data_IF_768049871247
#
_entry.id   IF_768049871247
#
_cell.length_a   1.000
_cell.length_b   1.000
_cell.length_c   1.000
_cell.angle_alpha   90.00
_cell.angle_beta   90.00
_cell.angle_gamma   90.00
#
_symmetry.space_group_name_H-M   'P 1'
#
loop_
_entity.id
_entity.type
_entity.pdbx_description
1 polymer ?
#
# COMPACT_ATOMS: atom_id res chain seq x y z
N UNK A 1 -15.59 9.14 -5.90
CA UNK A 1 -16.17 10.11 -4.59
C UNK A 1 -17.03 11.09 -5.78
N UNK A 2 -18.22 11.67 -5.34
CA UNK A 2 -19.14 12.05 -6.03
C UNK A 2 -19.00 13.47 -5.10
N UNK A 3 -19.33 14.77 -6.67
CA UNK A 3 -19.61 16.35 -5.62
C UNK A 3 -20.91 16.25 -4.30
N UNK A 4 -19.97 16.80 -2.96
CA UNK A 4 -20.85 16.77 -2.34
C UNK A 4 -20.62 15.49 -1.00
N UNK A 5 -20.27 14.61 -1.33
CA UNK A 5 -19.98 13.41 -0.71
C UNK A 5 -19.04 13.70 0.90
N UNK A 6 -17.68 14.50 0.50
CA UNK A 6 -16.50 14.85 0.91
C UNK A 6 -17.44 16.26 2.36
N UNK A 7 -18.00 16.52 2.04
CA UNK A 7 -18.67 17.70 2.93
C UNK A 7 -19.32 16.81 3.62
N UNK A 8 -20.23 15.86 3.76
CA UNK A 8 -20.75 14.66 4.31
C UNK A 8 -19.74 14.04 5.42
N UNK A 9 -18.98 13.65 4.74
CA UNK A 9 -17.86 12.77 5.88
C UNK A 9 -17.40 13.72 6.68
N UNK A 10 -16.98 15.29 6.28
CA UNK A 10 -16.49 15.99 7.23
C UNK A 10 -17.02 16.74 8.71
N UNK A 11 -18.15 16.23 8.31
CA UNK A 11 -19.01 16.22 9.36
C UNK A 11 -19.13 15.43 10.23
N UNK A 12 -18.77 14.22 10.15
CA UNK A 12 -18.25 13.04 10.77
C UNK A 12 -17.22 13.22 11.56
N UNK A 13 -16.19 13.06 10.73
CA UNK A 13 -14.91 13.21 10.67
C UNK A 13 -14.44 14.00 11.49
N UNK A 14 -14.57 15.62 10.99
CA UNK A 14 -13.75 16.75 12.31
C UNK A 14 -12.34 16.60 12.43
N UNK A 15 -11.50 16.63 11.33
CA UNK A 15 -10.09 16.04 11.79
C UNK A 15 -9.40 17.61 12.18
N UNK A 16 -8.79 17.17 13.20
CA UNK A 16 -8.14 18.15 13.68
C UNK A 16 -6.73 18.82 12.74
N UNK A 17 -6.44 17.69 11.88
CA UNK A 17 -5.29 17.87 11.08
C UNK A 17 -5.58 16.90 9.89
N UNK A 18 -5.00 17.44 8.75
CA UNK A 18 -5.62 17.22 7.21
C UNK A 18 -4.24 16.94 6.45
N UNK A 19 -4.20 15.77 5.89
CA UNK A 19 -3.21 15.13 4.96
C UNK A 19 -4.00 15.23 3.69
N UNK A 20 -3.06 15.82 3.03
CA UNK A 20 -3.81 15.94 1.32
C UNK A 20 -2.21 15.02 0.47
N UNK A 21 -2.57 13.82 0.49
CA UNK A 21 -1.31 13.01 -0.33
C UNK A 21 -1.31 13.26 -2.07
N UNK A 22 -1.95 13.28 -2.39
CA UNK A 22 -2.19 12.83 -3.62
C UNK A 22 -3.75 12.75 -4.32
N UNK A 23 -3.30 13.84 -5.36
CA UNK A 23 -4.38 13.86 -6.89
C UNK A 23 -4.02 13.12 -7.96
N UNK A 24 -4.90 11.92 -8.20
CA UNK A 24 -5.15 10.92 -9.14
C UNK A 24 -5.88 11.09 -10.22
N UNK A 25 -5.65 10.14 -10.61
CA UNK A 25 -6.95 10.06 -12.56
C UNK A 25 -8.21 9.04 -11.29
N UNK A 26 -8.18 8.88 -10.78
CA UNK A 26 -9.49 8.01 -10.02
C UNK A 26 -10.55 9.12 -9.25
N UNK A 27 -11.52 8.17 -10.54
CA UNK A 27 -12.80 9.56 -10.18
C UNK A 27 -13.03 10.79 -10.84
N UNK A 28 -12.13 10.93 -11.59
CA UNK A 28 -11.93 12.26 -12.05
C UNK A 28 -12.65 12.31 -13.23
N UNK A 29 -13.83 11.50 -13.90
CA UNK A 29 -15.51 11.60 -14.07
C UNK A 29 -16.00 12.50 -13.78
N UNK A 30 -15.96 12.09 -12.50
CA UNK A 30 -17.68 13.04 -11.81
C UNK A 30 -17.23 14.56 -11.70
N UNK A 31 -16.24 14.62 -11.95
CA UNK A 31 -15.47 16.35 -11.52
C UNK A 31 -15.37 16.93 -12.95
N UNK A 32 -15.98 18.15 -13.81
CA UNK A 32 -15.33 18.97 -14.85
C UNK A 32 -13.99 19.36 -14.80
N UNK A 33 -13.47 19.51 -13.89
CA UNK A 33 -12.02 19.99 -13.86
C UNK A 33 -10.79 19.79 -12.56
N UNK A 34 -9.63 19.37 -12.61
CA UNK A 34 -8.94 18.84 -11.69
C UNK A 34 -9.30 20.00 -10.86
N UNK A 35 -9.40 21.20 -10.57
CA UNK A 35 -9.61 21.84 -9.94
C UNK A 35 -10.70 21.66 -8.60
N UNK A 36 -11.83 21.23 -9.71
CA UNK A 36 -13.01 21.28 -8.80
C UNK A 36 -12.39 19.97 -7.81
N UNK A 37 -12.13 18.88 -8.54
CA UNK A 37 -11.81 17.39 -7.77
C UNK A 37 -10.78 17.87 -6.52
N UNK A 38 -10.13 18.75 -6.58
CA UNK A 38 -9.50 19.47 -5.66
C UNK A 38 -9.93 19.72 -4.30
N UNK A 39 -10.67 21.13 -5.19
CA UNK A 39 -11.37 21.88 -3.77
C UNK A 39 -12.61 20.90 -3.08
N UNK A 40 -13.13 19.73 -3.83
CA UNK A 40 -14.19 19.11 -3.49
C UNK A 40 -12.90 18.28 -1.82
N UNK A 41 -12.29 17.56 -2.87
CA UNK A 41 -11.37 16.63 -1.52
C UNK A 41 -10.83 17.93 -0.26
N UNK A 42 -10.37 19.01 -0.58
CA UNK A 42 -9.91 20.24 0.41
C UNK A 42 -11.13 20.33 1.10
N UNK A 43 -12.59 20.21 1.20
CA UNK A 43 -13.39 20.33 1.76
C UNK A 43 -13.65 19.40 2.96
N UNK A 44 -12.76 18.29 3.14
CA UNK A 44 -12.29 17.77 4.54
C UNK A 44 -11.90 18.17 5.24
N UNK A 45 -11.46 19.08 5.11
CA UNK A 45 -10.03 20.08 5.62
C UNK A 45 -11.01 21.16 6.48
N UNK A 46 -11.69 21.73 5.79
CA UNK A 46 -12.81 23.11 6.47
C UNK A 46 -12.53 23.43 7.62
N UNK A 47 -12.58 22.43 8.81
CA UNK A 47 -12.33 23.00 10.31
C UNK A 47 -10.91 22.37 11.18
N UNK A 48 -10.10 21.93 10.19
CA UNK A 48 -8.64 21.20 10.73
C UNK A 48 -8.06 22.58 10.66
N UNK A 49 -7.03 22.33 11.74
CA UNK A 49 -6.40 23.81 12.61
C UNK A 49 -4.99 23.59 11.46
N UNK A 50 -4.61 22.39 11.48
CA UNK A 50 -3.47 22.41 10.19
C UNK A 50 -3.93 20.96 8.81
N UNK A 51 -3.18 21.75 7.74
CA UNK A 51 -3.16 21.19 6.40
C UNK A 51 -1.82 20.35 6.24
N UNK A 52 -1.33 19.10 6.25
CA UNK A 52 0.05 18.58 5.46
C UNK A 52 -0.09 18.30 4.45
N UNK A 53 0.74 18.85 3.37
CA UNK A 53 0.81 18.66 1.92
C UNK A 53 1.90 18.65 1.03
N UNK A 54 1.88 18.06 -0.31
CA UNK A 54 3.14 18.48 -0.90
C UNK A 54 2.88 19.54 -1.88
N UNK A 55 3.92 20.34 -1.65
CA UNK A 55 3.90 21.21 -1.97
C UNK A 55 4.58 21.44 -3.46
N UNK A 56 5.10 20.67 -3.75
CA UNK A 56 5.45 19.94 -5.69
C UNK A 56 4.25 19.88 -6.25
N UNK A 57 2.68 19.69 -5.74
CA UNK A 57 2.13 19.45 -6.73
C UNK A 57 1.09 20.71 -6.82
N UNK A 58 1.15 21.32 -8.13
CA UNK A 58 0.67 22.72 -8.30
C UNK A 58 -0.85 22.81 -7.94
N UNK A 59 -1.37 21.85 -8.29
CA UNK A 59 -2.87 21.54 -8.73
C UNK A 59 -3.11 21.64 -7.00
N UNK A 60 -2.36 21.15 -6.22
CA UNK A 60 -2.94 20.85 -4.56
C UNK A 60 -2.49 22.07 -4.11
N UNK A 61 -1.60 22.60 -4.32
CA UNK A 61 -0.88 23.90 -3.63
C UNK A 61 -1.62 24.73 -4.22
N UNK A 62 -1.77 25.39 -5.74
CA UNK A 62 -2.73 26.18 -6.15
C UNK A 62 -4.39 26.11 -5.08
N UNK A 63 -4.95 24.63 -4.73
CA UNK A 63 -5.85 24.60 -4.62
C UNK A 63 -5.95 24.78 -3.25
N UNK A 64 -5.13 24.61 -2.36
CA UNK A 64 -5.16 25.01 -0.80
C UNK A 64 -5.11 26.78 -0.88
N UNK A 65 -4.27 27.23 -1.39
CA UNK A 65 -3.54 28.95 -1.25
C UNK A 65 -4.96 30.10 -1.78
N UNK A 66 -5.49 29.16 -2.29
CA UNK A 66 -7.06 30.00 -3.49
C UNK A 66 -8.27 29.71 -2.43
N UNK A 67 -8.22 28.33 -1.93
CA UNK A 67 -9.30 28.45 -1.02
C UNK A 67 -9.63 29.40 -0.06
N UNK A 68 -10.46 30.38 0.08
CA UNK A 68 -10.81 30.84 1.31
C UNK A 68 -11.41 30.37 2.35
N UNK A 69 -11.47 29.19 2.33
CA UNK A 69 -12.47 28.78 3.59
C UNK A 69 -11.05 27.98 4.35
N UNK A 70 -9.94 27.66 3.74
CA UNK A 70 -8.54 27.56 3.97
C UNK A 70 -7.64 28.85 4.94
N UNK A 71 -8.02 29.62 4.87
CA UNK A 71 -7.14 30.97 4.88
C UNK A 71 -6.33 31.14 6.07
N UNK A 72 -7.07 30.62 7.18
CA UNK A 72 -6.25 30.75 8.20
C UNK A 72 -6.15 29.83 8.63
N UNK A 73 -5.57 28.57 8.27
CA UNK A 73 -5.25 27.50 8.63
C UNK A 73 -4.27 27.12 8.91
N UNK A 74 -3.10 26.66 9.55
CA UNK A 74 -1.63 26.40 9.43
C UNK A 74 -1.26 25.78 8.26
N UNK A 75 -0.59 26.04 7.59
CA UNK A 75 0.05 24.86 5.93
C UNK A 75 1.55 24.15 6.65
N UNK A 76 1.56 23.13 6.84
CA UNK A 76 3.30 22.62 6.67
C UNK A 76 3.14 21.60 5.72
N UNK A 77 4.13 21.79 5.17
CA UNK A 77 4.40 21.29 3.71
C UNK A 77 6.00 20.82 3.50
N UNK A 78 5.64 19.83 2.63
CA UNK A 78 6.90 18.88 1.96
C UNK A 78 7.21 19.22 0.58
N UNK A 79 8.45 19.05 0.13
CA UNK A 79 8.94 19.40 -1.26
C UNK A 79 9.90 18.14 -1.39
N UNK A 80 10.21 17.81 -2.91
CA UNK A 80 11.13 16.85 -3.22
C UNK A 80 12.23 17.58 -4.01
N UNK A 81 11.83 18.96 -3.97
CA UNK A 81 12.66 19.89 -4.99
C UNK A 81 13.34 21.52 -4.47
N UNK A 82 13.05 22.05 -5.90
CA UNK A 82 13.17 23.75 -5.63
C UNK A 82 12.29 24.35 -4.90
N UNK A 83 11.26 24.01 -4.27
CA UNK A 83 10.25 24.91 -3.91
C UNK A 83 10.51 24.95 -2.72
N UNK A 84 9.77 26.13 -1.77
CA UNK A 84 9.93 25.91 -0.52
C UNK A 84 9.10 25.80 0.03
N UNK A 85 9.44 24.70 1.19
CA UNK A 85 8.91 24.14 1.88
C UNK A 85 9.11 23.99 3.14
N UNK A 86 8.19 23.32 4.76
CA UNK A 86 8.23 23.21 5.65
C UNK A 86 10.00 22.58 5.77
N UNK A 87 9.48 21.46 4.91
CA UNK A 87 10.58 19.82 5.09
C UNK A 87 10.84 19.42 3.51
N UNK A 88 12.38 19.56 3.35
CA UNK A 88 13.00 19.31 1.97
C UNK A 88 13.03 17.66 2.16
N UNK A 89 12.70 16.86 1.07
CA UNK A 89 12.78 15.21 0.95
C UNK A 89 13.55 14.98 -0.23
N UNK A 90 14.58 14.89 -0.69
CA UNK A 90 15.32 14.79 -2.00
C UNK A 90 15.96 13.31 -1.99
N UNK A 91 15.02 12.67 -2.84
CA UNK A 91 15.34 10.93 -3.39
C UNK A 91 16.75 10.62 -3.58
N UNK A 92 17.28 10.37 -2.81
CA UNK A 92 18.89 9.51 -3.71
C UNK A 92 18.31 8.34 -4.61
N UNK A 93 19.49 8.19 -5.76
CA UNK A 93 18.41 7.16 -6.94
C UNK A 93 20.09 7.00 -7.29
N UNK A 94 19.80 5.13 -7.23
CA UNK A 94 20.75 4.75 -7.82
C UNK A 94 20.48 3.39 -8.85
N UNK A 95 21.07 3.54 -10.29
CA UNK A 95 20.15 2.91 -11.72
C UNK A 95 19.51 2.82 -11.28
N UNK A 96 18.57 4.09 -10.98
CA UNK A 96 17.03 4.32 -11.76
C UNK A 96 15.97 4.13 -10.58
N UNK A 97 16.72 3.72 -9.26
CA UNK A 97 15.26 2.92 -8.16
C UNK A 97 15.92 3.98 -7.43
N UNK A 98 15.07 3.98 -6.23
CA UNK A 98 14.74 5.22 -5.13
C UNK A 98 15.55 4.01 -4.20
N UNK A 99 16.89 4.29 -3.25
CA UNK A 99 16.73 3.65 -2.07
C UNK A 99 17.19 4.78 -0.79
N UNK A 100 16.94 5.52 -0.82
CA UNK A 100 17.31 6.48 0.53
C UNK A 100 16.10 8.08 0.16
N UNK A 101 16.01 8.34 1.45
CA UNK A 101 15.59 9.92 1.27
C UNK A 101 16.68 11.12 2.41
N UNK A 102 17.08 12.21 1.64
CA UNK A 102 17.73 13.36 2.51
C UNK A 102 16.48 14.04 3.19
N UNK A 103 16.62 13.97 4.42
CA UNK A 103 15.67 14.79 4.79
C UNK A 103 15.80 15.73 5.65
N UNK A 104 15.48 17.07 5.08
CA UNK A 104 16.23 18.64 5.73
C UNK A 104 14.74 19.34 6.61
N UNK A 105 14.61 19.51 7.55
CA UNK A 105 13.77 20.15 8.46
C UNK A 105 14.37 20.81 9.70
N UNK A 106 14.22 22.37 9.45
CA UNK A 106 14.58 23.10 10.27
C UNK A 106 16.49 23.09 9.63
N UNK A 107 17.03 23.23 10.88
CA UNK A 107 18.79 23.07 10.76
C UNK A 107 19.44 21.52 10.81
N UNK A 108 18.03 20.41 10.54
CA UNK A 108 18.49 19.25 10.82
C UNK A 108 18.61 18.56 9.39
N UNK A 109 19.09 17.78 9.65
CA UNK A 109 19.24 16.84 7.96
C UNK A 109 19.85 15.67 8.30
N UNK A 110 19.21 14.51 7.84
CA UNK A 110 19.60 13.25 8.27
C UNK A 110 18.82 12.13 6.97
N UNK A 111 19.61 11.04 6.89
CA UNK A 111 19.14 9.98 5.91
C UNK A 111 18.25 8.82 6.43
N UNK A 112 16.81 9.28 5.58
CA UNK A 112 16.13 7.96 5.58
C UNK A 112 16.65 6.71 4.84
N UNK A 113 16.58 5.44 5.15
CA UNK A 113 16.73 4.09 3.77
C UNK A 113 15.13 3.85 3.91
N UNK A 114 14.87 3.50 2.86
CA UNK A 114 13.56 2.96 2.39
C UNK A 114 13.79 1.42 1.86
N UNK A 115 12.70 0.59 1.67
CA UNK A 115 12.06 -0.74 1.25
C UNK A 115 12.01 -0.48 -0.28
N UNK A 116 11.28 0.73 -0.52
CA UNK A 116 10.82 0.66 -1.86
C UNK A 116 11.56 1.75 -2.99
N UNK A 117 11.24 1.17 -4.60
CA UNK A 117 11.76 1.60 -5.21
C UNK A 117 11.12 2.56 -6.13
N UNK A 118 10.04 2.73 -6.26
CA UNK A 118 8.96 3.12 -6.89
C UNK A 118 8.23 4.59 -6.68
N UNK A 119 7.95 5.67 -7.25
CA UNK A 119 7.90 7.13 -7.02
C UNK A 119 6.40 7.45 -5.74
N UNK A 120 5.47 6.59 -6.58
CA UNK A 120 4.29 6.58 -5.46
C UNK A 120 4.45 6.16 -4.38
N UNK A 121 5.24 5.07 -3.66
CA UNK A 121 6.17 4.96 -2.23
C UNK A 121 7.03 6.24 -1.74
N UNK A 122 7.78 6.68 -2.68
CA UNK A 122 8.21 7.79 -2.20
C UNK A 122 7.50 8.86 -1.90
N UNK A 123 6.73 9.39 -2.53
CA UNK A 123 5.59 10.48 -2.20
C UNK A 123 5.04 10.18 -1.08
N UNK A 124 4.65 8.92 -0.99
CA UNK A 124 3.87 8.47 0.55
C UNK A 124 4.69 8.82 1.82
N UNK A 125 5.73 7.65 1.73
CA UNK A 125 6.46 7.95 2.92
C UNK A 125 6.79 9.92 2.91
N UNK A 126 7.34 10.01 2.00
CA UNK A 126 7.72 11.74 1.99
C UNK A 126 6.61 12.50 2.79
N UNK A 127 4.97 11.76 2.69
CA UNK A 127 3.90 12.58 3.61
C UNK A 127 4.12 12.02 4.84
N UNK A 128 4.61 10.69 4.82
CA UNK A 128 5.12 10.06 6.16
C UNK A 128 5.88 10.71 7.31
N UNK A 129 7.23 10.66 6.67
CA UNK A 129 7.80 11.90 7.55
C UNK A 129 7.71 12.87 8.18
N UNK A 130 6.95 13.48 7.32
CA UNK A 130 6.07 15.08 7.21
C UNK A 130 5.58 15.25 8.29
N UNK A 131 4.54 14.36 8.41
CA UNK A 131 3.43 13.83 9.50
C UNK A 131 4.14 13.66 11.07
N UNK A 132 5.21 12.87 10.83
CA UNK A 132 5.88 12.19 12.08
C UNK A 132 6.63 13.56 12.65
N UNK A 133 7.67 14.27 11.93
CA UNK A 133 8.21 15.55 12.14
C UNK A 133 7.15 16.72 12.72
N UNK A 134 6.00 16.96 11.80
CA UNK A 134 5.02 17.69 12.80
C UNK A 134 4.65 17.23 13.88
N UNK A 135 4.41 16.27 14.36
CA UNK A 135 4.45 15.55 15.54
C UNK A 135 5.28 15.90 16.58
N UNK A 136 6.71 16.06 16.22
CA UNK A 136 7.93 16.11 17.04
C UNK A 136 8.54 14.82 17.13
N UNK A 137 8.48 13.51 16.32
CA UNK A 137 9.32 12.69 16.75
C UNK A 137 10.76 12.49 16.31
N UNK A 138 11.63 12.40 16.54
CA UNK A 138 12.66 11.88 16.50
C UNK A 138 13.31 11.93 15.21
N UNK A 139 14.49 11.59 14.77
CA UNK A 139 14.90 11.71 13.33
C UNK A 139 15.25 10.15 13.20
N UNK A 140 16.02 9.68 14.49
CA UNK A 140 16.33 8.46 14.90
C UNK A 140 15.04 7.51 14.81
N UNK A 141 13.94 7.74 15.81
CA UNK A 141 12.67 7.00 15.68
C UNK A 141 11.88 7.02 14.08
N UNK A 142 11.92 7.92 13.43
CA UNK A 142 11.93 8.03 11.97
C UNK A 142 12.52 7.05 11.12
N UNK A 143 13.62 7.24 11.30
CA UNK A 143 14.50 5.95 10.49
C UNK A 143 14.86 4.70 10.45
N UNK A 144 14.31 4.60 11.67
CA UNK A 144 13.97 3.06 12.53
C UNK A 144 13.02 2.62 11.74
N UNK A 145 12.02 3.11 12.09
CA UNK A 145 10.41 2.77 11.48
C UNK A 145 10.48 2.58 9.83
N UNK A 146 11.31 3.58 9.45
CA UNK A 146 10.93 3.16 7.86
C UNK A 146 11.94 2.16 7.46
N UNK A 147 12.84 1.32 7.89
CA UNK A 147 13.45 0.13 7.57
C UNK A 147 13.08 -0.70 7.83
N UNK A 148 11.77 -0.90 8.83
CA UNK A 148 10.85 -2.29 9.07
C UNK A 148 9.67 -2.24 8.01
N UNK A 149 9.35 -1.20 6.87
CA UNK A 149 8.57 -0.94 6.28
C UNK A 149 8.56 -2.60 5.35
N UNK A 150 7.21 -2.91 5.13
CA UNK A 150 7.32 -3.76 3.83
C UNK A 150 6.55 -3.47 2.49
N UNK A 151 6.07 -3.95 1.35
CA UNK A 151 5.72 -3.95 0.22
C UNK A 151 4.32 -3.97 0.79
N UNK A 152 3.07 -3.26 0.57
CA UNK A 152 1.51 -4.13 0.40
C UNK A 152 1.59 -4.99 -0.30
N UNK A 153 0.97 -6.50 -0.07
CA UNK A 153 0.29 -7.58 -1.07
C UNK A 153 -0.41 -6.96 -2.25
N UNK A 154 -0.01 -7.07 -3.40
CA UNK A 154 -1.06 -7.04 -4.50
C UNK A 154 -0.50 -5.63 -5.20
N UNK A 155 0.53 -4.91 -4.29
CA UNK A 155 0.76 -3.83 -5.31
C UNK A 155 1.84 -3.17 -5.51
N UNK A 156 2.24 -3.18 -6.36
CA UNK A 156 4.14 -3.26 -7.05
C UNK A 156 4.78 -4.70 -6.50
N UNK A 157 4.29 -5.55 -6.03
CA UNK A 157 4.74 -6.13 -5.35
C UNK A 157 5.90 -7.16 -6.39
N UNK A 158 7.24 -7.26 -5.86
CA UNK A 158 8.08 -8.24 -7.29
C UNK A 158 8.38 -9.60 -6.60
N UNK A 159 8.06 -10.43 -7.83
CA UNK A 159 8.53 -12.15 -6.92
C UNK A 159 9.01 -12.58 -8.48
N UNK A 160 9.75 -13.58 -8.03
CA UNK A 160 10.42 -14.88 -8.60
C UNK A 160 9.09 -15.36 -9.28
N UNK A 161 9.54 -15.58 -10.47
CA UNK A 161 8.22 -16.51 -11.53
C UNK A 161 8.79 -17.72 -12.14
N UNK A 162 7.96 -18.33 -12.23
CA UNK A 162 8.46 -19.72 -12.84
C UNK A 162 9.53 -19.48 -14.19
N UNK A 163 10.19 -20.34 -14.46
CA UNK A 163 10.97 -20.17 -15.88
C UNK A 163 11.61 -19.10 -15.96
N UNK A 164 12.42 -18.72 -14.72
CA UNK A 164 13.20 -17.46 -14.89
C UNK A 164 12.62 -16.40 -14.94
N UNK A 165 11.08 -16.20 -14.75
CA UNK A 165 10.47 -15.26 -15.13
C UNK A 165 10.50 -13.82 -13.73
N UNK A 166 10.49 -13.20 -13.72
CA UNK A 166 10.11 -11.73 -12.81
C UNK A 166 8.57 -11.56 -12.92
N UNK A 167 7.98 -11.59 -11.84
CA UNK A 167 6.79 -10.71 -11.94
C UNK A 167 6.85 -9.53 -11.30
N UNK A 168 5.66 -8.86 -11.60
CA UNK A 168 5.71 -7.44 -11.02
C UNK A 168 4.18 -7.39 -10.54
N UNK A 169 3.43 -7.79 -9.28
CA UNK A 169 1.99 -7.86 -9.09
C UNK A 169 1.33 -6.55 -8.86
N UNK A 170 0.92 -6.05 -9.16
CA UNK A 170 -0.33 -4.92 -8.87
C UNK A 170 -1.67 -5.31 -9.35
N UNK A 171 -2.40 -5.83 -8.65
CA UNK A 171 -3.79 -6.54 -9.33
C UNK A 171 -4.71 -5.78 -7.85
N UNK A 172 -4.32 -4.84 -7.31
CA UNK A 172 -6.08 -4.29 -6.01
C UNK A 172 -6.22 -3.25 -6.94
N UNK A 173 -6.04 -2.21 -7.77
CA UNK A 173 -6.64 -1.91 -8.64
C UNK A 173 -5.87 -1.60 -10.13
N UNK A 174 -7.10 -1.06 -10.79
CA UNK A 174 -6.66 -1.03 -12.20
C UNK A 174 -6.95 0.18 -12.49
N UNK A 175 -6.60 0.91 -13.14
CA UNK A 175 -6.84 2.25 -13.72
C UNK A 175 -5.55 2.83 -14.60
N UNK A 176 -5.77 3.79 -16.02
CA UNK A 176 -4.51 3.71 -16.96
C UNK A 176 -3.59 4.83 -16.34
N UNK A 177 -3.77 5.05 -15.41
CA UNK A 177 -2.16 6.12 -14.49
C UNK A 177 -1.37 5.11 -14.25
N UNK A 178 -2.39 4.25 -12.88
CA UNK A 178 -1.38 2.90 -12.16
C UNK A 178 -0.72 2.26 -13.20
N UNK A 179 -1.56 2.14 -14.19
CA UNK A 179 -1.11 1.20 -15.17
C UNK A 179 0.36 1.26 -16.00
N UNK A 180 0.53 2.77 -16.50
CA UNK A 180 1.56 3.16 -16.92
C UNK A 180 2.62 3.18 -15.72
N UNK A 181 2.43 3.73 -14.53
CA UNK A 181 3.33 3.68 -13.70
C UNK A 181 3.99 1.95 -13.39
N UNK A 182 3.09 1.31 -13.49
CA UNK A 182 3.79 -0.40 -13.38
C UNK A 182 4.35 -0.68 -14.21
N UNK A 183 4.27 -0.51 -16.00
CA UNK A 183 4.66 -0.54 -16.88
C UNK A 183 6.27 -0.24 -16.81
N UNK A 184 6.69 1.23 -16.34
CA UNK A 184 7.16 2.12 -16.72
C UNK A 184 8.64 1.54 -15.47
N UNK A 185 8.26 1.47 -14.54
CA UNK A 185 8.82 0.75 -13.42
C UNK A 185 9.17 -0.32 -13.61
N UNK A 186 8.76 -1.47 -14.48
CA UNK A 186 8.90 -2.96 -14.47
C UNK A 186 9.70 -3.06 -15.77
N UNK A 187 9.57 -1.90 -16.84
CA UNK A 187 11.05 -1.51 -17.44
C UNK A 187 12.62 -0.99 -16.46
N UNK A 188 12.48 -0.46 -15.85
CA UNK A 188 13.23 0.20 -14.64
C UNK A 188 14.42 -0.99 -14.81
N UNK A 189 13.59 -2.12 -14.07
CA UNK A 189 13.98 -2.78 -12.93
C UNK A 189 14.35 -4.36 -14.05
N UNK A 190 14.24 -4.45 -15.39
CA UNK A 190 14.38 -5.90 -15.97
C UNK A 190 14.64 -4.91 -17.43
N UNK A 191 15.51 -6.09 -17.92
CA UNK A 191 15.87 -5.71 -19.76
C UNK A 191 15.44 -6.99 -20.31
N UNK A 192 14.69 -8.31 -19.57
CA UNK A 192 13.65 -9.16 -20.13
C UNK A 192 12.49 -8.65 -21.04
N UNK A 193 12.19 -9.51 -21.97
CA UNK A 193 10.84 -9.03 -22.67
C UNK A 193 9.95 -8.75 -21.83
N UNK A 194 8.81 -7.32 -21.82
CA UNK A 194 7.41 -7.55 -21.32
C UNK A 194 7.01 -8.21 -21.60
N UNK A 195 5.89 -8.90 -20.76
CA UNK A 195 4.47 -9.44 -20.75
C UNK A 195 3.40 -8.70 -20.20
N UNK A 196 2.46 -8.38 -20.53
CA UNK A 196 1.07 -7.54 -19.65
C UNK A 196 0.40 -8.44 -19.71
N UNK A 197 0.17 -8.97 -18.06
CA UNK A 197 -1.31 -9.58 -18.52
C UNK A 197 -2.60 -8.66 -17.83
N UNK A 198 -3.66 -8.06 -18.13
CA UNK A 198 -3.85 -7.09 -17.90
C UNK A 198 -5.63 -7.54 -17.93
N UNK A 199 -6.13 -7.05 -16.66
CA UNK A 199 -7.94 -6.86 -17.01
C UNK A 199 -9.13 -5.62 -17.37
N UNK A 200 -10.02 -5.67 -17.49
CA UNK A 200 -10.79 -4.62 -17.89
C UNK A 200 -10.70 -3.50 -16.93
N UNK A 201 -11.11 -2.33 -17.32
CA UNK A 201 -11.01 -0.94 -16.70
C UNK A 201 -12.47 -1.06 -16.10
N UNK A 202 -12.74 -1.39 -14.74
CA UNK A 202 -14.00 -1.30 -13.98
C UNK A 202 -14.57 -0.09 -13.86
N UNK A 203 -13.60 0.97 -13.23
CA UNK A 203 -14.03 2.38 -12.58
C UNK A 203 -13.97 3.37 -14.02
N UNK A 204 -15.23 4.14 -13.84
CA UNK A 204 -15.37 5.72 -14.45
C UNK A 204 -16.06 5.28 -15.80
N UNK A 205 -17.08 6.43 -15.86
CA UNK A 205 -17.97 6.88 -17.01
C UNK A 205 -17.35 7.31 -18.43
N UNK A 206 -15.94 6.84 -18.58
CA UNK A 206 -15.36 7.84 -19.61
C UNK A 206 -15.57 6.81 -20.95
N UNK A 207 -15.30 7.53 -21.81
CA UNK A 207 -15.58 6.80 -23.60
C UNK A 207 -14.76 5.89 -23.79
N UNK A 208 -15.54 4.80 -23.44
CA UNK A 208 -14.48 3.10 -23.70
C UNK A 208 -13.23 3.25 -24.64
N UNK A 209 -13.56 3.68 -25.89
CA UNK A 209 -12.55 3.73 -27.21
C UNK A 209 -12.10 4.82 -27.30
N UNK A 210 -11.70 5.79 -26.19
CA UNK A 210 -11.10 7.01 -25.90
C UNK A 210 -9.85 6.40 -24.92
N UNK A 211 -10.30 5.63 -23.57
CA UNK A 211 -9.89 4.97 -22.51
C UNK A 211 -8.55 4.04 -23.34
N UNK A 212 -9.61 2.89 -24.35
CA UNK A 212 -8.62 1.81 -24.65
C UNK A 212 -7.63 2.26 -25.72
N UNK A 213 -8.04 3.51 -26.67
CA UNK A 213 -6.58 3.92 -27.15
C UNK A 213 -6.04 4.45 -26.59
N UNK A 214 -5.90 5.51 -25.45
CA UNK A 214 -5.01 6.00 -24.53
C UNK A 214 -3.80 5.06 -23.95
N UNK A 215 -4.70 3.69 -23.29
CA UNK A 215 -4.29 2.45 -23.05
C UNK A 215 -3.35 1.72 -23.94
N UNK A 216 -3.76 1.48 -25.53
CA UNK A 216 -2.94 0.66 -26.34
C UNK A 216 -1.34 1.84 -26.48
N UNK A 217 -2.04 3.11 -26.75
CA UNK A 217 -0.93 4.09 -26.90
C UNK A 217 0.36 3.88 -25.65
N UNK A 218 0.05 3.60 -24.84
CA UNK A 218 0.91 3.21 -23.35
C UNK A 218 1.59 2.20 -23.34
N UNK A 219 0.66 1.63 -23.92
CA UNK A 219 1.38 -0.35 -23.81
C UNK A 219 2.38 -0.29 -24.88
N UNK A 220 2.59 -0.12 -26.58
CA UNK A 220 3.27 0.36 -27.49
C UNK A 220 4.43 1.43 -27.28
N UNK A 221 4.21 2.51 -26.29
CA UNK A 221 5.34 3.35 -25.75
C UNK A 221 6.76 2.42 -24.92
N UNK A 222 5.65 1.71 -24.26
CA UNK A 222 6.51 0.75 -23.23
C UNK A 222 7.22 -0.21 -23.72
N UNK A 223 6.90 -0.78 -24.73
CA UNK A 223 7.36 -1.75 -25.78
C UNK A 223 7.29 -2.89 -25.37
N UNK A 224 5.68 -3.08 -24.97
CA UNK A 224 4.87 -4.41 -24.29
C UNK A 224 5.25 -5.36 -26.11
N UNK A 225 5.87 -7.01 -25.47
CA UNK A 225 6.05 -7.55 -26.87
C UNK A 225 4.38 -8.93 -26.48
N UNK A 226 4.33 -8.97 -25.43
CA UNK A 226 3.10 -9.94 -25.52
C UNK A 226 1.76 -8.97 -24.25
N UNK A 227 0.80 -9.63 -24.86
CA UNK A 227 -0.35 -8.98 -24.40
C UNK A 227 -1.17 -9.51 -23.92
N UNK A 228 -2.09 -10.27 -22.65
CA UNK A 228 -3.16 -10.95 -22.48
C UNK A 228 -3.69 -10.30 -21.49
N UNK A 229 -5.12 -10.40 -22.33
CA UNK A 229 -6.22 -9.32 -22.46
C UNK A 229 -6.91 -10.08 -21.53
N UNK A 230 -7.68 -9.73 -20.23
CA UNK A 230 -9.24 -10.60 -19.81
C UNK A 230 -9.93 -9.61 -19.20
N UNK A 231 -11.21 -9.87 -19.89
CA UNK A 231 -12.57 -9.16 -20.04
C UNK A 231 -12.60 -9.13 -21.62
N UNK A 232 -14.05 -8.59 -21.50
CA UNK A 232 -14.65 -8.11 -22.98
C UNK A 232 -14.61 -7.34 -23.67
N UNK A 233 -14.00 -6.22 -22.83
CA UNK A 233 -14.13 -4.97 -23.16
C UNK A 233 -12.79 -4.67 -23.80
N UNK A 234 -11.80 -5.29 -23.10
CA UNK A 234 -10.15 -5.30 -23.79
C UNK A 234 -10.65 -6.28 -25.08
N UNK A 235 -11.24 -7.05 -25.12
CA UNK A 235 -11.19 -8.58 -26.06
C UNK A 235 -11.90 -7.24 -27.51
N UNK A 236 -13.03 -6.31 -27.11
CA UNK A 236 -14.33 -5.82 -28.14
C UNK A 236 -12.81 -4.51 -28.68
N UNK A 237 -12.08 -4.08 -28.01
CA UNK A 237 -11.17 -3.04 -28.62
C UNK A 237 -9.32 -3.40 -29.18
N UNK A 238 -9.74 -4.88 -29.32
CA UNK A 238 -8.47 -6.15 -29.25
C UNK A 238 -7.60 -5.27 -30.67
N UNK A 239 -8.37 -4.54 -31.56
CA UNK A 239 -7.43 -4.32 -32.78
C UNK A 239 -6.65 -2.61 -32.84
N UNK A 240 -7.13 -2.07 -31.26
CA UNK A 240 -6.20 -0.87 -30.90
C UNK A 240 -4.56 -1.28 -30.48
N UNK A 241 -4.85 -2.72 -29.80
CA UNK A 241 -3.47 -2.79 -28.98
C UNK A 241 -2.20 -3.67 -30.35
N UNK A 242 -1.25 -3.00 -30.36
CA UNK A 242 -0.14 -3.67 -30.65
C UNK A 242 1.04 -4.59 -30.43
N UNK A 243 0.93 -5.55 -30.31
CA UNK A 243 1.94 -6.36 -29.23
C UNK A 243 2.24 -7.83 -30.27
N UNK A 244 3.39 -7.86 -30.63
CA UNK A 244 4.06 -8.85 -30.98
C UNK A 244 3.14 -10.16 -30.74
N UNK A 245 2.34 -10.58 -29.33
CA UNK A 245 1.71 -11.51 -29.29
C UNK A 245 0.35 -11.28 -28.49
N UNK A 246 -0.85 -11.54 -28.87
CA UNK A 246 -1.97 -11.21 -28.41
C UNK A 246 -3.14 -12.16 -28.17
N UNK A 247 -3.23 -12.45 -26.90
CA UNK A 247 -4.34 -13.40 -26.50
C UNK A 247 -5.44 -12.79 -25.89
N UNK A 248 -6.39 -12.87 -25.99
CA UNK A 248 -7.65 -12.50 -25.46
C UNK A 248 -8.69 -13.18 -24.46
N UNK A 249 -9.07 -13.43 -23.24
CA UNK A 249 -9.79 -14.16 -22.52
C UNK A 249 -11.30 -13.62 -21.97
N UNK A 250 -12.61 -14.22 -21.95
CA UNK A 250 -13.52 -13.60 -21.12
C UNK A 250 -13.82 -13.40 -19.77
N UNK A 251 -12.69 -14.29 -19.12
CA UNK A 251 -12.44 -14.26 -17.98
C UNK A 251 -11.07 -14.70 -17.03
N UNK A 252 -11.17 -14.60 -16.32
CA UNK A 252 -9.48 -15.47 -15.09
C UNK A 252 -9.28 -16.96 -14.74
N UNK A 253 -10.81 -17.56 -15.19
CA UNK A 253 -11.48 -19.18 -15.14
C UNK A 253 -11.36 -19.54 -16.77
N UNK A 254 -11.26 -18.88 -17.80
CA UNK A 254 -10.82 -19.20 -19.11
C UNK A 254 -9.14 -18.79 -19.38
N UNK A 255 -8.69 -17.93 -19.11
CA UNK A 255 -7.33 -17.99 -18.98
C UNK A 255 -6.41 -19.01 -18.27
N UNK A 256 -7.02 -19.22 -17.06
CA UNK A 256 -6.40 -20.56 -16.21
C UNK A 256 -6.96 -22.11 -16.92
N UNK A 257 -7.61 -22.13 -17.49
CA UNK A 257 -8.11 -23.59 -18.25
C UNK A 257 -6.99 -23.93 -19.64
N UNK A 258 -7.00 -22.80 -19.96
CA UNK A 258 -5.94 -22.53 -21.48
C UNK A 258 -4.28 -22.30 -20.48
N UNK A 259 -4.34 -22.22 -19.32
CA UNK A 259 -2.60 -22.21 -18.78
C UNK A 259 -1.67 -23.02 -19.20
N UNK A 260 -0.59 -22.71 -19.63
CA UNK A 260 0.70 -23.25 -19.93
C UNK A 260 1.84 -22.32 -19.67
N UNK A 261 3.06 -23.24 -18.42
CA UNK A 261 3.64 -22.94 -17.96
C UNK A 261 4.99 -22.52 -19.23
N UNK A 262 4.94 -23.37 -19.86
CA UNK A 262 6.09 -23.32 -20.86
C UNK A 262 6.11 -22.31 -21.73
N UNK A 263 4.71 -21.69 -21.84
CA UNK A 263 4.51 -20.43 -22.74
C UNK A 263 4.83 -18.96 -22.09
N UNK A 264 5.54 -19.04 -20.91
CA UNK A 264 6.13 -18.53 -19.78
C UNK A 264 7.83 -18.25 -19.81
N UNK A 265 8.87 -17.50 -20.21
CA UNK A 265 9.71 -18.00 -19.96
C UNK A 265 11.05 -17.02 -20.37
N UNK A 266 11.81 -16.25 -19.24
CA UNK A 266 12.79 -15.50 -19.26
C UNK A 266 12.32 -13.85 -19.94
N UNK A 267 10.78 -13.96 -19.24
CA UNK A 267 10.02 -12.33 -19.47
C UNK A 267 10.04 -11.59 -18.31
N UNK A 268 9.62 -10.30 -18.26
CA UNK A 268 9.12 -9.45 -17.44
C UNK A 268 7.75 -9.41 -16.92
N UNK A 269 6.65 -9.97 -15.81
CA UNK A 269 5.53 -9.95 -16.11
C UNK A 269 4.99 -9.17 -15.54
N UNK A 270 3.73 -8.01 -15.50
CA UNK A 270 3.64 -7.33 -14.82
C UNK A 270 1.66 -8.13 -15.26
N UNK A 271 1.51 -8.03 -13.77
CA UNK A 271 0.04 -9.03 -13.56
C UNK A 271 -0.81 -7.17 -12.96
N UNK A 272 -1.44 -6.95 -14.34
CA UNK A 272 -2.28 -6.16 -13.58
C UNK A 272 -3.76 -6.10 -14.12
N UNK A 273 -4.71 -5.69 -12.74
CA UNK A 273 -6.18 -5.82 -12.78
C UNK A 273 -7.07 -5.91 -11.75
N UNK A 274 -8.58 -5.05 -12.20
CA UNK A 274 -9.31 -5.04 -11.14
C UNK A 274 -9.92 -6.24 -10.22
N UNK A 275 -9.91 -5.61 -9.08
CA UNK A 275 -9.89 -6.82 -7.72
C UNK A 275 -11.08 -8.38 -8.13
N UNK A 276 -12.18 -7.53 -9.04
CA UNK A 276 -13.21 -8.43 -9.46
C UNK A 276 -12.57 -9.59 -10.35
N UNK A 277 -11.47 -9.35 -11.02
CA UNK A 277 -10.92 -10.28 -11.42
C UNK A 277 -9.92 -11.83 -11.11
N UNK A 278 -9.89 -11.49 -9.75
CA UNK A 278 -9.18 -12.71 -8.77
C UNK A 278 -7.69 -13.00 -9.44
N UNK A 279 -6.48 -11.82 -9.66
CA UNK A 279 -5.92 -11.83 -10.24
C UNK A 279 -4.67 -12.53 -9.62
N UNK A 280 -4.99 -12.95 -8.74
CA UNK A 280 -4.02 -13.63 -7.30
C UNK A 280 -4.12 -14.92 -7.59
N UNK A 281 -5.32 -15.41 -8.42
CA UNK A 281 -4.97 -16.74 -9.02
C UNK A 281 -4.34 -16.78 -9.95
N UNK A 282 -3.80 -15.85 -11.37
CA UNK A 282 -2.94 -16.22 -11.85
C UNK A 282 -1.76 -15.71 -11.33
N UNK A 283 -1.20 -14.95 -10.18
CA UNK A 283 -0.11 -14.64 -9.79
C UNK A 283 0.54 -16.28 -9.20
N UNK A 284 -0.28 -16.62 -8.64
CA UNK A 284 0.18 -18.08 -8.04
C UNK A 284 0.19 -19.02 -9.10
N UNK A 285 0.19 -19.11 -10.01
CA UNK A 285 0.10 -19.94 -11.06
C UNK A 285 1.99 -19.88 -11.53
N UNK A 286 2.21 -18.24 -11.62
CA UNK A 286 3.02 -17.64 -12.29
C UNK A 286 4.19 -17.79 -11.06
N UNK A 287 4.18 -17.50 -10.01
CA UNK A 287 4.95 -17.38 -8.64
C UNK A 287 5.77 -18.81 -8.44
N UNK A 288 7.42 -18.75 -8.48
CA UNK A 288 7.90 -19.53 -8.36
C UNK A 288 7.83 -20.57 -7.25
N UNK A 289 7.13 -21.48 -6.59
CA UNK A 289 6.95 -22.01 -5.91
C UNK A 289 8.11 -22.89 -5.22
N UNK A 290 9.16 -22.04 -4.68
CA UNK A 290 9.97 -22.38 -3.56
C UNK A 290 8.99 -23.56 -2.79
N UNK A 291 9.90 -23.91 -1.57
CA UNK A 291 9.24 -25.03 -1.12
C UNK A 291 9.00 -24.52 0.64
N UNK A 292 8.23 -23.58 0.49
CA UNK A 292 7.81 -22.75 1.58
C UNK A 292 6.58 -23.50 2.20
N UNK A 293 7.28 -23.88 3.47
CA UNK A 293 5.99 -24.25 4.46
C UNK A 293 4.98 -22.91 5.01
N UNK A 294 4.14 -22.77 4.09
CA UNK A 294 3.07 -21.47 4.63
C UNK A 294 2.28 -22.36 5.62
N UNK A 295 2.62 -21.03 6.99
CA UNK A 295 1.44 -21.34 7.86
C UNK A 295 0.53 -20.00 7.56
N UNK A 296 -1.28 -20.59 7.30
CA UNK A 296 -1.96 -19.46 7.37
C UNK A 296 -2.61 -19.34 8.16
N UNK A 297 -3.41 -18.14 9.12
CA UNK A 297 -3.88 -18.48 10.48
C UNK A 297 -5.29 -17.03 9.34
N UNK A 298 -6.33 -17.60 9.90
CA UNK A 298 -7.73 -16.63 9.58
C UNK A 298 -7.75 -16.46 10.80
N UNK A 299 -7.83 -14.66 10.91
CA UNK A 299 -8.05 -14.19 11.88
C UNK A 299 -9.52 -13.76 12.44
N UNK A 300 -10.57 -14.03 11.32
CA UNK A 300 -12.22 -14.28 11.42
C UNK A 300 -12.00 -15.09 11.83
N UNK A 301 -11.42 -16.70 11.63
CA UNK A 301 -11.85 -18.00 12.81
C UNK A 301 -11.33 -17.67 14.02
N UNK A 302 -9.74 -16.91 14.07
CA UNK A 302 -9.76 -16.83 15.86
C UNK A 302 -10.65 -16.04 16.54
N UNK A 303 -11.42 -15.51 16.06
CA UNK A 303 -12.07 -14.24 16.60
C UNK A 303 -13.81 -15.05 16.96
N UNK A 304 -14.14 -15.74 16.00
CA UNK A 304 -15.12 -16.98 16.21
C UNK A 304 -14.82 -18.09 17.61
N UNK A 305 -13.91 -17.87 17.63
CA UNK A 305 -13.36 -18.94 18.66
C UNK A 305 -13.38 -18.18 19.76
N UNK A 306 -12.94 -17.16 20.03
CA UNK A 306 -12.82 -16.12 20.76
C UNK A 306 -14.22 -16.07 21.29
N UNK A 307 -15.16 -15.58 20.70
CA UNK A 307 -16.47 -15.14 20.86
C UNK A 307 -16.99 -16.46 21.44
N UNK A 308 -16.98 -17.92 20.85
CA UNK A 308 -17.71 -18.62 21.43
C UNK A 308 -17.33 -19.01 23.00
N UNK A 309 -16.04 -18.92 23.47
CA UNK A 309 -15.14 -19.28 24.92
C UNK A 309 -15.99 -17.91 25.43
N UNK A 310 -16.20 -16.81 24.88
CA UNK A 310 -16.93 -15.69 25.55
C UNK A 310 -18.45 -15.99 26.25
N UNK A 311 -19.38 -16.62 25.19
CA UNK A 311 -20.38 -16.87 25.40
C UNK A 311 -20.23 -17.81 26.70
N UNK A 312 -19.65 -18.88 26.78
CA UNK A 312 -19.99 -19.53 27.38
C UNK A 312 -19.22 -18.97 29.35
N UNK A 313 -18.27 -18.23 29.51
CA UNK A 313 -17.87 -17.68 30.50
C UNK A 313 -19.50 -16.50 31.28
N UNK A 314 -19.20 -16.69 32.30
CA UNK A 314 -19.69 -15.20 33.34
C UNK A 314 -19.64 -14.23 33.26
N UNK A 315 -20.48 -13.19 33.58
CA UNK A 315 -20.28 -11.80 33.29
C UNK A 315 -18.72 -11.36 34.17
N UNK A 316 -18.11 -10.57 33.79
CA UNK A 316 -16.97 -10.30 34.49
C UNK A 316 -15.89 -10.89 34.25
N UNK A 317 -15.88 -12.53 33.60
CA UNK A 317 -14.68 -13.57 33.93
C UNK A 317 -13.46 -12.72 32.86
N UNK A 318 -12.52 -12.69 33.26
CA UNK A 318 -11.15 -12.26 32.28
C UNK A 318 -10.88 -13.39 31.86
N UNK A 319 -10.36 -12.89 30.13
CA UNK A 319 -9.68 -14.25 29.44
C UNK A 319 -8.26 -13.73 29.04
N UNK A 320 -7.63 -15.08 29.06
CA UNK A 320 -6.12 -14.64 29.00
C UNK A 320 -5.54 -15.39 27.82
N UNK A 321 -5.43 -15.01 26.63
CA UNK A 321 -4.48 -15.33 25.56
C UNK A 321 -2.81 -15.68 25.65
N UNK A 322 -2.85 -17.17 24.93
CA UNK A 322 -1.41 -17.92 25.34
C UNK A 322 -0.71 -17.42 24.01
N UNK A 323 0.64 -16.85 24.04
CA UNK A 323 1.12 -16.25 22.68
C UNK A 323 2.63 -16.63 22.60
N UNK A 324 3.08 -17.76 23.58
CA UNK A 324 4.52 -18.43 23.25
C UNK A 324 4.90 -19.00 22.24
N UNK A 325 6.54 -19.15 22.21
CA UNK A 325 6.64 -20.02 20.71
C UNK A 325 6.55 -18.92 19.70
N UNK A 326 6.28 -18.06 19.79
CA UNK A 326 6.20 -16.76 18.55
C UNK A 326 4.47 -16.30 18.49
N UNK A 327 3.51 -17.11 18.76
CA UNK A 327 2.38 -17.11 18.69
C UNK A 327 2.32 -18.50 18.28
N UNK A 328 2.74 -19.64 18.66
CA UNK A 328 2.70 -21.05 17.70
C UNK A 328 3.19 -20.80 16.15
N UNK A 329 4.18 -19.73 15.90
CA UNK A 329 4.21 -19.34 14.39
C UNK A 329 3.28 -18.16 13.73
N UNK A 330 2.37 -17.73 14.43
CA UNK A 330 1.60 -16.55 13.98
C UNK A 330 2.15 -15.20 13.60
N UNK A 331 3.38 -15.34 14.10
CA UNK A 331 3.44 -13.67 14.89
C UNK A 331 3.42 -12.70 15.79
N UNK A 332 4.26 -12.84 17.14
CA UNK A 332 3.90 -13.00 17.94
C UNK A 332 3.38 -11.05 18.57
N UNK A 333 3.66 -10.45 17.57
CA UNK A 333 3.34 -9.21 17.82
C UNK A 333 2.04 -8.82 16.80
N UNK A 334 1.68 -9.60 15.74
CA UNK A 334 0.36 -8.86 14.91
C UNK A 334 -0.73 -9.88 15.50
N UNK A 335 -0.53 -11.33 16.24
CA UNK A 335 -1.37 -11.76 17.21
C UNK A 335 -1.90 -11.20 18.36
N UNK A 336 -1.03 -10.73 19.13
CA UNK A 336 -1.34 -9.78 20.23
C UNK A 336 -1.87 -8.98 19.93
N UNK A 337 -1.61 -7.62 19.38
CA UNK A 337 -2.34 -6.56 18.72
C UNK A 337 -3.89 -6.63 18.73
N UNK A 338 -3.92 -8.02 17.69
CA UNK A 338 -5.39 -8.17 17.12
C UNK A 338 -6.22 -8.80 18.48
N UNK A 339 -5.41 -9.57 18.89
CA UNK A 339 -6.37 -10.05 20.34
C UNK A 339 -6.59 -9.51 21.46
N UNK A 340 -5.74 -8.09 21.67
CA UNK A 340 -5.92 -7.07 22.41
C UNK A 340 -7.15 -5.88 21.49
N UNK A 341 -6.51 -5.46 20.71
CA UNK A 341 -8.09 -4.72 20.12
C UNK A 341 -9.10 -5.79 20.15
N UNK A 342 -9.60 -7.03 20.34
CA UNK A 342 -10.95 -7.76 20.37
C UNK A 342 -11.15 -8.17 21.50
N UNK A 343 -10.35 -7.46 22.43
CA UNK A 343 -10.82 -7.35 23.89
C UNK A 343 -10.45 -8.14 25.17
N UNK A 344 -8.76 -8.99 24.74
CA UNK A 344 -8.48 -10.00 25.44
C UNK A 344 -8.08 -9.03 26.82
N UNK A 345 -7.91 -9.80 27.79
CA UNK A 345 -7.09 -9.15 29.06
C UNK A 345 -6.08 -8.77 29.40
N UNK A 346 -5.70 -10.19 29.06
CA UNK A 346 -4.24 -10.69 29.49
C UNK A 346 -3.50 -11.19 28.32
N UNK A 347 -2.35 -11.38 28.23
CA UNK A 347 -1.52 -12.07 27.50
C UNK A 347 -0.54 -13.23 28.23
N UNK A 348 -0.53 -14.04 27.89
CA UNK A 348 0.45 -14.87 28.85
C UNK A 348 1.43 -15.71 28.01
N UNK A 349 3.24 -15.69 28.11
CA UNK A 349 4.12 -16.32 27.78
C UNK A 349 4.80 -17.38 28.31
N UNK A 350 5.90 -18.46 27.84
CA UNK A 350 6.08 -18.66 28.41
C UNK A 350 7.43 -18.40 29.39
N UNK A 351 8.20 -17.65 29.14
CA UNK A 351 9.34 -17.08 29.58
C UNK A 351 9.45 -15.70 29.04
N UNK A 352 10.41 -14.87 30.21
CA UNK A 352 10.61 -13.93 30.31
C UNK A 352 10.91 -12.71 29.02
N UNK A 353 11.99 -13.75 28.29
CA UNK A 353 12.49 -12.76 27.00
C UNK A 353 11.77 -13.27 25.98
N UNK A 354 10.44 -13.74 25.59
CA UNK A 354 9.33 -13.30 25.19
C UNK A 354 8.14 -12.48 25.35
N UNK A 355 8.38 -11.82 26.80
CA UNK A 355 7.45 -10.56 27.34
C UNK A 355 8.27 -9.49 26.85
N UNK A 356 9.78 -9.48 27.06
CA UNK A 356 10.75 -8.65 26.82
C UNK A 356 10.67 -8.49 24.87
N UNK A 357 10.16 -9.37 24.54
CA UNK A 357 10.25 -9.00 22.79
C UNK A 357 8.69 -8.52 22.51
N UNK A 358 7.98 -8.94 22.93
CA UNK A 358 6.49 -7.96 22.96
C UNK A 358 6.57 -6.53 23.79
N UNK A 359 6.94 -6.39 24.34
CA UNK A 359 7.30 -4.86 25.18
C UNK A 359 8.04 -4.10 24.13
N UNK A 360 9.30 -4.47 23.29
CA UNK A 360 10.11 -3.89 22.39
C UNK A 360 9.10 -3.46 21.43
N UNK A 361 8.62 -4.65 21.07
CA UNK A 361 7.54 -4.58 19.40
C UNK A 361 6.25 -3.33 20.09
N UNK A 362 6.08 -2.83 21.34
CA UNK A 362 5.29 -1.61 21.51
C UNK A 362 3.80 -2.42 22.14
N UNK A 363 3.88 -3.89 22.72
CA UNK A 363 2.63 -4.00 23.34
C UNK A 363 2.77 -3.75 25.16
N UNK A 364 1.75 -2.80 24.77
CA UNK A 364 1.64 -2.55 26.24
C UNK A 364 0.05 -2.70 27.59
N UNK A 365 -0.09 -4.12 26.91
CA UNK A 365 -1.01 -5.06 27.58
C UNK A 365 -0.61 -5.69 28.72
N UNK A 366 -1.27 -6.35 30.10
CA UNK A 366 -0.50 -7.34 31.21
C UNK A 366 0.05 -8.44 30.30
N UNK A 367 0.68 -8.72 30.77
CA UNK A 367 2.07 -10.23 30.09
C UNK A 367 2.18 -11.00 31.69
N UNK A 368 1.52 -12.35 31.63
CA UNK A 368 2.03 -13.43 32.45
C UNK A 368 3.00 -14.17 32.19
N UNK A 369 3.95 -14.30 32.81
CA UNK A 369 5.43 -15.02 32.69
C UNK A 369 4.93 -16.23 33.35
N UNK A 370 4.61 -17.23 32.80
CA UNK A 370 4.62 -18.86 33.20
C UNK A 370 5.64 -19.37 33.89
N UNK A 371 6.94 -18.88 33.56
CA UNK A 371 8.04 -19.71 34.28
C UNK A 371 9.21 -18.88 34.54
N UNK A 372 9.12 -17.75 35.60
CA UNK A 372 9.79 -17.08 35.53
C UNK A 372 10.69 -17.70 36.45
N UNK A 373 12.59 -17.41 36.06
CA UNK A 373 13.51 -17.77 36.83
C UNK A 373 13.64 -16.96 37.64
N UNK A 374 14.92 -16.70 38.95
CA UNK A 374 15.45 -16.01 39.82
C UNK A 374 16.50 -15.14 39.22
N UNK A 375 16.65 -15.58 37.74
CA UNK A 375 18.16 -14.60 37.10
C UNK A 375 17.48 -13.73 36.51
N UNK A 376 15.87 -13.77 35.71
CA UNK A 376 15.06 -13.18 34.71
C UNK A 376 14.61 -12.37 36.03
N UNK A 377 13.83 -12.21 36.76
CA UNK A 377 13.12 -11.09 38.11
C UNK A 377 13.42 -9.94 37.40
N UNK A 378 14.61 -9.64 37.26
CA UNK A 378 14.99 -7.93 37.22
C UNK A 378 14.53 -7.20 36.30
N UNK A 379 14.30 -8.67 34.96
CA UNK A 379 13.86 -8.03 33.13
C UNK A 379 12.30 -8.25 33.65
N UNK A 380 11.79 -8.41 34.32
CA UNK A 380 10.46 -8.83 34.79
C UNK A 380 9.68 -7.05 35.51
N UNK A 381 10.88 -6.24 35.85
CA UNK A 381 10.43 -4.69 36.03
C UNK A 381 10.33 -4.00 35.25
N UNK A 382 11.10 -4.35 33.57
CA UNK A 382 10.98 -3.11 32.68
C UNK A 382 9.84 -3.97 31.75
#
# INVERSE_FOLDING_TARGET
SEPGEIEKLERIIRPQTGIFCHIGEAHRENFSSTEEMVREKLGLFINSEVIIYPADKPEIHKGIINDERLRNKRLFSWTAGKNKADVCIIPEMHKGQYHGLEVTYGDRKFLCRIPFSDRASVDNISTVITVLLYLGLDAGVISEGLRNLYPVAMRMEQKEGINNCLLLEDFYNSDPGSLRIAMEYLKGISDKNMTLILSDFVEGNRNREQLYSEVAGDIRKTGVRKLIAIGNDLASFGDFFDADKKSFFKDTDDFIASFLPASFRDEAILIKGARRFEFERIGRLLELKTQQTRLEINLNAVLSNLNTFRSCLQRGTKIMAMVKAFAYGAGPREISEWLIYNGIDYLAVAYPDEGISLRKEGITSRIMVMNPDPYSLRSLLE
#
